data_IF_072913978645
#
_entry.id   IF_072913978645
#
_cell.length_a   1.000
_cell.length_b   1.000
_cell.length_c   1.000
_cell.angle_alpha   90.00
_cell.angle_beta   90.00
_cell.angle_gamma   90.00
#
_symmetry.space_group_name_H-M   'P 1'
#
loop_
_entity.id
_entity.type
_entity.pdbx_description
1 polymer ?
#
# COMPACT_ATOMS: atom_id res chain seq x y z
N UNK A 1 -30.04 34.99 -16.38
CA UNK A 1 -30.42 34.82 -15.44
C UNK A 1 -29.22 35.67 -14.63
N UNK A 2 -29.57 36.65 -13.31
CA UNK A 2 -29.10 37.32 -12.75
C UNK A 2 -28.50 37.00 -11.45
N UNK A 3 -26.89 36.14 -11.17
CA UNK A 3 -26.06 35.74 -10.35
C UNK A 3 -26.53 36.39 -8.74
N UNK A 4 -27.14 36.03 -7.76
CA UNK A 4 -27.54 36.89 -6.91
C UNK A 4 -26.57 36.53 -5.82
N UNK A 5 -25.22 37.46 -5.21
CA UNK A 5 -25.00 37.35 -3.90
C UNK A 5 -23.45 38.58 -4.14
N UNK A 6 -24.29 39.57 -3.79
CA UNK A 6 -23.52 40.90 -3.15
C UNK A 6 -24.20 41.46 -1.88
N UNK A 7 -24.66 41.19 -1.31
CA UNK A 7 -25.34 42.02 -0.22
C UNK A 7 -25.17 41.62 1.04
N UNK A 8 -24.95 42.70 1.85
CA UNK A 8 -24.60 42.65 3.52
C UNK A 8 -26.08 41.97 4.09
N UNK A 9 -25.92 41.42 5.42
CA UNK A 9 -27.63 41.30 6.38
C UNK A 9 -28.24 42.31 6.57
N UNK A 10 -27.83 43.84 5.97
CA UNK A 10 -28.82 44.93 6.10
C UNK A 10 -28.46 45.39 4.61
N UNK A 11 -28.88 44.23 4.00
CA UNK A 11 -29.06 44.67 2.29
C UNK A 11 -28.20 46.15 1.61
N UNK A 12 -27.19 46.45 2.11
CA UNK A 12 -26.53 47.99 1.47
C UNK A 12 -25.37 46.80 0.28
N UNK A 13 -25.23 47.67 -0.91
CA UNK A 13 -24.13 47.73 -1.73
C UNK A 13 -22.62 47.78 -0.80
N UNK A 14 -21.25 46.83 -1.47
CA UNK A 14 -20.53 47.27 -0.92
C UNK A 14 -19.29 48.16 -2.07
N UNK A 15 -18.56 48.75 -1.55
CA UNK A 15 -17.88 49.82 -1.82
C UNK A 15 -16.76 48.56 -2.94
N UNK A 16 -16.00 49.70 -3.92
CA UNK A 16 -15.02 49.19 -4.97
C UNK A 16 -13.93 48.84 -4.33
N UNK A 17 -13.06 48.25 -4.54
CA UNK A 17 -11.98 48.05 -4.04
C UNK A 17 -10.57 49.00 -4.82
N UNK A 18 -9.85 49.15 -3.72
CA UNK A 18 -8.69 50.39 -4.34
C UNK A 18 -7.80 50.02 -5.21
N UNK A 19 -7.85 51.18 -6.11
CA UNK A 19 -6.68 50.79 -7.84
C UNK A 19 -5.38 50.92 -6.97
N UNK A 20 -4.54 49.50 -7.64
CA UNK A 20 -3.00 49.82 -7.11
C UNK A 20 -2.46 50.90 -8.20
N UNK A 21 -2.09 52.12 -7.84
CA UNK A 21 -1.05 53.51 -7.95
C UNK A 21 0.27 52.30 -8.31
N UNK A 22 1.01 52.09 -10.01
CA UNK A 22 1.95 52.21 -9.77
C UNK A 22 3.23 52.66 -9.19
N UNK A 23 4.03 51.94 -8.27
CA UNK A 23 5.23 52.54 -7.64
C UNK A 23 6.52 51.90 -8.56
N UNK A 24 6.86 53.11 -9.71
CA UNK A 24 8.44 52.55 -10.31
C UNK A 24 9.32 52.36 -9.19
N UNK A 25 10.36 51.12 -8.34
CA UNK A 25 11.72 51.70 -7.70
C UNK A 25 12.39 51.02 -9.12
N UNK A 26 13.50 51.64 -8.69
CA UNK A 26 14.71 51.39 -9.67
C UNK A 26 15.60 50.44 -9.21
N UNK A 27 15.81 49.57 -10.56
CA UNK A 27 16.46 48.68 -10.33
C UNK A 27 18.63 49.35 -10.40
N UNK A 28 19.15 49.90 -9.64
CA UNK A 28 20.48 50.31 -9.47
C UNK A 28 20.95 49.72 -8.40
N UNK A 29 21.79 49.11 -7.31
CA UNK A 29 22.77 49.20 -6.42
C UNK A 29 22.60 48.12 -5.53
N UNK A 30 23.64 47.42 -6.44
CA UNK A 30 24.53 45.67 -5.38
C UNK A 30 25.66 45.52 -5.77
N UNK A 31 26.29 46.34 -6.37
CA UNK A 31 27.91 46.26 -7.03
C UNK A 31 28.53 46.17 -5.25
N UNK A 32 28.89 45.47 -4.77
CA UNK A 32 29.57 45.59 -3.43
C UNK A 32 30.13 43.70 -3.25
N UNK A 33 31.70 44.01 -3.26
CA UNK A 33 32.50 42.95 -2.67
C UNK A 33 32.27 41.93 -1.95
N UNK A 34 32.92 40.92 -3.08
CA UNK A 34 32.76 39.61 -2.65
C UNK A 34 34.38 39.64 -2.74
N UNK A 35 34.34 39.56 -1.55
CA UNK A 35 36.09 39.54 -0.75
C UNK A 35 36.08 37.69 -0.03
N UNK A 36 36.87 36.97 -1.32
CA UNK A 36 37.99 35.78 -1.20
C UNK A 36 38.36 35.45 0.19
N UNK A 37 36.81 35.24 1.55
CA UNK A 37 38.13 34.86 2.38
C UNK A 37 38.31 33.47 2.40
N UNK A 38 38.84 32.71 2.18
CA UNK A 38 40.12 31.27 2.47
C UNK A 38 39.32 31.03 3.91
N UNK A 39 38.71 29.93 3.88
CA UNK A 39 37.85 29.26 4.90
C UNK A 39 38.36 28.59 5.24
N UNK A 40 39.89 28.16 5.87
CA UNK A 40 40.53 26.84 6.21
C UNK A 40 39.49 26.26 6.71
N UNK A 41 38.45 24.94 5.95
CA UNK A 41 37.96 24.22 6.90
C UNK A 41 38.60 23.18 7.50
N UNK A 42 38.82 22.96 8.89
CA UNK A 42 39.13 22.01 10.03
C UNK A 42 38.21 21.10 10.03
N UNK A 43 38.15 20.07 9.18
CA UNK A 43 37.38 18.82 9.21
C UNK A 43 37.55 18.09 10.70
N UNK A 44 36.31 19.36 11.57
CA UNK A 44 36.09 18.21 12.72
C UNK A 44 34.95 17.06 12.15
N UNK A 45 35.09 16.55 12.11
CA UNK A 45 34.55 14.96 11.84
C UNK A 45 33.24 14.78 12.93
N UNK A 46 32.11 15.57 12.65
CA UNK A 46 31.10 15.16 14.06
C UNK A 46 30.48 13.75 13.45
N UNK A 47 30.51 13.17 14.46
CA UNK A 47 29.77 11.96 14.19
C UNK A 47 28.12 12.14 14.55
N UNK A 48 27.22 11.77 13.57
CA UNK A 48 26.31 11.29 13.87
C UNK A 48 25.44 10.96 12.69
N UNK A 49 25.39 11.87 11.77
CA UNK A 49 25.05 11.30 10.41
C UNK A 49 24.99 10.72 9.32
N UNK A 50 24.65 9.38 9.40
CA UNK A 50 25.07 8.24 8.65
C UNK A 50 25.62 7.04 9.52
N UNK A 51 25.34 6.65 10.60
CA UNK A 51 25.29 5.38 11.06
C UNK A 51 25.15 4.68 10.25
N UNK A 52 26.00 4.28 8.92
CA UNK A 52 26.03 3.43 8.07
C UNK A 52 26.19 2.00 8.50
N UNK A 53 25.57 0.64 8.43
CA UNK A 53 26.11 -0.92 8.54
C UNK A 53 27.77 -0.82 9.38
N UNK A 54 27.69 -0.62 10.37
CA UNK A 54 29.34 -1.13 11.09
C UNK A 54 30.33 -2.15 9.82
N UNK A 55 31.41 -1.51 9.26
CA UNK A 55 32.12 -2.38 8.28
C UNK A 55 32.82 -3.91 9.13
N UNK A 56 32.25 -4.83 8.72
CA UNK A 56 32.31 -6.30 9.36
C UNK A 56 32.27 -7.33 7.98
N UNK A 57 32.83 -8.71 8.40
CA UNK A 57 32.31 -9.72 7.86
C UNK A 57 31.37 -10.22 7.88
N UNK A 58 30.02 -9.95 7.29
CA UNK A 58 28.45 -10.08 7.51
C UNK A 58 28.52 -11.52 6.24
N UNK A 59 27.79 -12.54 6.79
CA UNK A 59 27.21 -13.34 6.10
C UNK A 59 26.05 -13.32 4.98
N UNK A 60 25.66 -13.19 3.96
CA UNK A 60 24.91 -13.25 3.07
C UNK A 60 23.51 -12.94 3.74
N UNK A 61 22.77 -12.05 4.26
CA UNK A 61 21.56 -11.91 4.66
C UNK A 61 21.70 -11.55 6.38
N UNK A 62 22.89 -11.43 6.45
CA UNK A 62 22.96 -11.15 8.41
C UNK A 62 22.82 -9.79 8.39
N UNK A 63 23.10 -8.48 7.61
CA UNK A 63 22.24 -7.75 7.58
C UNK A 63 22.22 -6.88 5.85
N UNK A 64 20.42 -6.23 6.31
CA UNK A 64 20.39 -5.81 4.84
C UNK A 64 20.35 -4.11 5.18
N UNK A 65 20.32 -3.51 4.08
CA UNK A 65 20.53 -4.35 2.72
C UNK A 65 21.95 -4.91 2.50
N UNK A 66 22.38 -5.69 1.35
CA UNK A 66 23.30 -6.17 1.14
C UNK A 66 24.31 -5.07 0.60
N UNK A 67 25.62 -5.31 1.22
CA UNK A 67 26.21 -4.23 0.87
C UNK A 67 27.51 -4.44 0.00
N UNK A 68 27.43 -3.85 -0.99
CA UNK A 68 28.47 -3.42 -2.29
C UNK A 68 30.04 -4.16 -1.92
N UNK A 69 30.67 -5.14 -2.39
CA UNK A 69 32.24 -5.04 -1.83
C UNK A 69 32.65 -3.98 -2.49
N UNK A 70 33.76 -3.56 -1.27
CA UNK A 70 34.52 -2.47 -1.29
C UNK A 70 35.23 -2.53 -2.85
N UNK A 71 35.33 -1.50 -3.34
CA UNK A 71 35.99 -1.41 -4.90
C UNK A 71 37.35 -0.91 -4.30
N UNK A 72 38.17 -1.72 -5.23
CA UNK A 72 39.74 -1.05 -5.22
C UNK A 72 39.66 0.53 -6.03
N UNK A 73 40.62 1.23 -5.48
CA UNK A 73 41.11 2.35 -6.13
C UNK A 73 41.96 2.19 -7.48
N UNK A 74 41.14 2.93 -8.32
CA UNK A 74 41.61 2.81 -9.78
C UNK A 74 42.92 3.85 -9.95
N UNK A 75 44.02 3.21 -10.17
CA UNK A 75 45.23 4.01 -10.18
C UNK A 75 46.07 3.91 -11.35
N UNK A 76 45.10 3.63 -12.58
CA UNK A 76 45.40 3.77 -14.34
C UNK A 76 44.79 5.55 -14.23
N UNK A 77 46.10 6.23 -14.86
CA UNK A 77 45.63 7.68 -15.14
C UNK A 77 44.88 7.63 -16.69
N UNK A 78 45.57 6.82 -17.37
CA UNK A 78 45.02 7.26 -19.07
C UNK A 78 43.38 6.07 -18.61
N UNK A 79 42.26 6.93 -18.96
CA UNK A 79 40.94 6.19 -18.75
C UNK A 79 40.92 5.62 -20.16
N UNK A 80 41.38 5.48 -20.86
CA UNK A 80 41.34 4.48 -22.51
C UNK A 80 41.35 3.44 -21.44
N UNK A 81 42.71 2.89 -20.65
CA UNK A 81 43.11 1.60 -20.16
C UNK A 81 42.39 1.26 -18.73
N UNK A 82 41.78 2.27 -18.34
CA UNK A 82 40.85 1.95 -17.01
C UNK A 82 39.50 0.63 -17.87
N UNK A 83 39.51 -0.84 -17.12
CA UNK A 83 38.53 -1.64 -16.58
C UNK A 83 37.99 -1.20 -15.91
N UNK A 84 36.38 -0.77 -16.28
CA UNK A 84 35.68 -0.15 -15.06
C UNK A 84 35.61 -1.74 -14.42
N UNK A 85 35.07 -0.97 -13.19
CA UNK A 85 34.08 -2.43 -12.14
C UNK A 85 32.89 -2.87 -12.29
N UNK A 86 32.64 -4.49 -12.26
CA UNK A 86 31.90 -4.60 -12.10
C UNK A 86 30.67 -3.92 -11.77
N UNK A 87 29.34 -3.96 -12.02
CA UNK A 87 28.27 -3.73 -11.44
C UNK A 87 27.73 -4.69 -10.70
N UNK A 88 27.49 -3.78 -9.06
CA UNK A 88 26.98 -5.08 -8.17
C UNK A 88 25.82 -5.24 -8.37
N UNK A 89 25.17 -6.22 -8.59
CA UNK A 89 23.81 -6.34 -8.36
C UNK A 89 23.53 -7.59 -7.44
N UNK A 90 22.68 -7.45 -6.29
CA UNK A 90 21.72 -7.86 -5.64
C UNK A 90 21.04 -9.25 -6.58
N UNK A 91 21.66 -10.51 -5.96
CA UNK A 91 20.54 -11.61 -7.22
C UNK A 91 19.73 -12.03 -5.94
N UNK A 92 18.73 -12.50 -6.74
CA UNK A 92 17.70 -13.71 -5.38
C UNK A 92 18.37 -14.97 -5.41
N UNK A 93 18.42 -15.31 -4.55
CA UNK A 93 18.71 -17.12 -3.87
C UNK A 93 18.54 -17.99 -5.33
N UNK A 94 19.14 -19.11 -5.52
CA UNK A 94 18.98 -20.09 -6.47
C UNK A 94 17.40 -20.93 -5.63
N UNK A 95 16.57 -20.94 -7.09
CA UNK A 95 15.34 -21.17 -6.81
C UNK A 95 14.29 -20.80 -5.74
N UNK A 96 14.54 -19.56 -6.02
CA UNK A 96 13.65 -18.57 -5.07
C UNK A 96 12.36 -18.02 -5.59
N UNK A 97 10.97 -19.09 -4.90
CA UNK A 97 9.92 -18.86 -5.49
C UNK A 97 9.04 -17.13 -5.94
N UNK A 98 8.57 -17.06 -6.59
CA UNK A 98 7.36 -16.24 -6.92
C UNK A 98 6.43 -16.23 -5.35
N UNK A 99 5.94 -14.77 -4.94
CA UNK A 99 5.24 -15.08 -3.82
C UNK A 99 3.81 -14.52 -3.86
N UNK A 100 2.40 -14.81 -3.84
CA UNK A 100 1.69 -14.00 -4.29
C UNK A 100 0.56 -13.85 -2.71
N UNK A 101 0.19 -12.41 -2.02
CA UNK A 101 -0.32 -12.49 -1.22
C UNK A 101 -1.98 -11.84 -1.86
N UNK A 102 -2.94 -12.45 -1.68
CA UNK A 102 -4.08 -11.99 -2.11
C UNK A 102 -4.95 -11.48 -0.41
N UNK A 103 -5.04 -10.24 -0.47
CA UNK A 103 -5.88 -9.63 0.52
C UNK A 103 -7.20 -9.37 0.43
N UNK A 104 -8.25 -10.14 1.01
CA UNK A 104 -9.47 -9.58 0.81
C UNK A 104 -9.87 -8.29 1.78
N UNK A 105 -10.59 -7.48 1.64
CA UNK A 105 -11.04 -6.49 2.28
C UNK A 105 -12.03 -7.04 2.95
N UNK A 106 -12.37 -7.19 4.33
CA UNK A 106 -14.05 -7.36 5.18
C UNK A 106 -14.73 -8.49 4.30
N UNK A 107 -13.66 -9.26 3.87
CA UNK A 107 -14.63 -10.36 3.34
C UNK A 107 -15.48 -11.56 4.65
N UNK A 108 -16.30 -11.83 5.14
CA UNK A 108 -16.58 -13.00 5.99
C UNK A 108 -15.78 -14.32 6.19
N UNK A 109 -16.01 -14.44 7.31
CA UNK A 109 -15.17 -16.10 7.74
C UNK A 109 -15.69 -16.93 6.49
N UNK A 110 -17.36 -16.72 6.70
CA UNK A 110 -17.84 -18.07 6.26
C UNK A 110 -19.18 -17.55 4.73
N UNK A 111 -18.25 -16.37 4.44
CA UNK A 111 -18.76 -15.65 2.93
C UNK A 111 -18.63 -17.10 1.85
N UNK A 112 -17.56 -17.37 1.15
CA UNK A 112 -16.77 -18.36 0.08
C UNK A 112 -17.40 -19.50 0.60
N UNK A 113 -17.56 -19.96 -0.44
CA UNK A 113 -17.98 -22.10 -0.53
C UNK A 113 -17.10 -22.60 -0.02
N UNK A 114 -15.28 -21.75 -0.47
CA UNK A 114 -14.79 -22.82 0.68
C UNK A 114 -15.17 -23.19 1.90
N UNK A 115 -15.22 -21.98 2.93
CA UNK A 115 -15.59 -22.05 3.65
C UNK A 115 -17.46 -22.14 4.40
N UNK A 116 -17.41 -22.89 3.43
CA UNK A 116 -19.08 -23.13 3.54
C UNK A 116 -20.22 -21.99 3.53
N UNK A 117 -19.77 -21.03 2.98
CA UNK A 117 -20.22 -20.02 2.00
C UNK A 117 -21.21 -20.08 0.91
N UNK A 118 -22.38 -19.24 0.95
CA UNK A 118 -22.95 -19.15 -0.15
C UNK A 118 -22.50 -18.78 -1.43
N UNK A 119 -21.42 -18.08 -1.15
CA UNK A 119 -21.13 -17.42 -2.40
C UNK A 119 -19.78 -18.35 -3.52
N UNK A 120 -20.59 -18.69 -4.74
CA UNK A 120 -19.60 -19.22 -5.31
C UNK A 120 -17.97 -18.81 -5.45
N UNK A 121 -16.96 -19.04 -5.23
CA UNK A 121 -15.48 -18.94 -5.49
C UNK A 121 -14.80 -20.09 -6.54
N UNK A 122 -15.55 -20.15 -7.59
CA UNK A 122 -14.76 -21.64 -8.11
C UNK A 122 -12.86 -21.52 -8.28
N UNK A 123 -12.36 -20.02 -8.28
CA UNK A 123 -10.74 -19.56 -8.31
C UNK A 123 -10.39 -20.58 -7.17
N UNK A 124 -11.39 -19.77 -6.23
CA UNK A 124 -10.78 -20.44 -4.60
C UNK A 124 -10.97 -21.49 -4.03
N UNK A 125 -11.82 -22.13 -4.27
CA UNK A 125 -12.19 -23.80 -4.30
C UNK A 125 -11.01 -24.49 -5.54
N UNK A 126 -10.87 -24.58 -5.91
CA UNK A 126 -9.39 -24.86 -7.30
C UNK A 126 -8.34 -24.55 -5.96
N UNK A 127 -7.90 -23.40 -5.86
CA UNK A 127 -6.90 -23.70 -4.60
C UNK A 127 -7.15 -24.27 -3.37
N UNK A 128 -7.65 -23.93 -2.61
CA UNK A 128 -7.99 -24.91 -1.28
C UNK A 128 -7.89 -26.61 -1.40
N UNK A 129 -8.30 -26.80 -2.93
CA UNK A 129 -8.49 -28.12 -3.24
C UNK A 129 -6.71 -29.07 -3.29
N UNK A 130 -6.02 -27.82 -3.59
CA UNK A 130 -4.64 -27.93 -4.30
C UNK A 130 -3.62 -27.39 -2.69
N UNK A 131 -4.22 -27.36 -2.39
CA UNK A 131 -3.49 -26.42 -0.96
C UNK A 131 -3.53 -26.66 0.21
N UNK A 132 -3.89 -26.07 1.20
CA UNK A 132 -4.43 -25.90 2.68
C UNK A 132 -4.99 -24.74 3.27
N UNK A 133 -6.33 -25.43 3.62
CA UNK A 133 -7.01 -24.38 4.40
C UNK A 133 -6.85 -24.56 5.94
N UNK A 134 -6.57 -23.25 6.02
CA UNK A 134 -6.66 -22.86 7.91
C UNK A 134 -8.19 -22.28 8.27
N UNK A 135 -8.53 -23.26 9.60
CA UNK A 135 -10.02 -23.00 9.68
C UNK A 135 -9.68 -21.90 11.47
N UNK A 136 -8.39 -21.72 11.69
CA UNK A 136 -8.23 -21.10 13.15
C UNK A 136 -6.68 -20.20 12.89
N UNK A 137 -6.93 -18.89 11.26
CA UNK A 137 -6.48 -18.08 11.09
C UNK A 137 -6.65 -16.65 11.70
N UNK A 138 -6.26 -15.88 12.46
CA UNK A 138 -6.10 -14.86 13.36
C UNK A 138 -5.53 -13.54 12.80
N UNK A 139 -6.70 -12.33 12.52
CA UNK A 139 -6.27 -10.87 11.83
C UNK A 139 -6.50 -10.13 13.35
N UNK A 140 -6.32 -8.52 13.01
CA UNK A 140 -6.87 -7.66 13.88
C UNK A 140 -8.34 -7.28 13.27
N UNK A 141 -9.13 -6.96 14.62
CA UNK A 141 -10.96 -6.53 13.88
C UNK A 141 -10.84 -5.43 13.07
N UNK A 142 -9.50 -5.07 12.90
CA UNK A 142 -9.59 -3.39 11.98
C UNK A 142 -8.68 -4.01 10.62
N UNK A 143 -8.54 -3.13 9.68
CA UNK A 143 -8.11 -3.04 8.40
C UNK A 143 -6.14 -2.74 8.74
N UNK A 144 -6.48 -1.40 8.61
CA UNK A 144 -4.67 -1.28 9.05
C UNK A 144 -4.07 -1.74 9.85
N UNK A 145 -4.31 -1.90 11.30
CA UNK A 145 -4.05 -2.91 11.72
C UNK A 145 -3.18 -4.21 11.38
N UNK A 146 -4.24 -4.82 11.10
CA UNK A 146 -3.87 -6.22 10.15
C UNK A 146 -2.78 -5.96 9.11
N UNK A 147 -3.28 -5.01 7.90
CA UNK A 147 -2.28 -4.94 7.24
C UNK A 147 -1.24 -4.62 7.78
N UNK A 148 -0.43 -3.24 8.48
CA UNK A 148 0.72 -3.33 9.15
C UNK A 148 1.42 -4.81 10.29
N UNK A 149 0.19 -5.68 10.91
CA UNK A 149 0.89 -6.50 11.37
C UNK A 149 1.46 -7.87 10.34
N UNK A 150 0.71 -8.28 9.26
CA UNK A 150 0.91 -8.63 8.17
C UNK A 150 1.68 -8.65 7.19
N UNK A 151 2.59 -7.47 7.23
CA UNK A 151 3.03 -6.93 6.02
C UNK A 151 5.24 -6.87 7.34
N UNK A 152 4.93 -6.66 8.23
CA UNK A 152 5.84 -6.71 9.33
C UNK A 152 6.03 -7.98 10.35
N UNK A 153 5.04 -8.93 10.57
CA UNK A 153 5.28 -10.10 11.66
C UNK A 153 5.27 -9.76 12.58
N UNK A 154 5.01 -8.01 13.08
CA UNK A 154 4.87 -7.41 14.29
C UNK A 154 3.41 -7.25 14.99
N UNK A 155 3.05 -7.13 16.14
CA UNK A 155 1.85 -6.81 16.52
C UNK A 155 1.48 -5.07 16.07
N UNK A 156 0.07 -4.65 15.74
CA UNK A 156 -0.26 -4.03 15.74
C UNK A 156 0.27 -2.44 16.53
N UNK A 157 0.05 -2.72 17.82
CA UNK A 157 0.89 -1.60 18.28
C UNK A 157 2.37 -1.23 18.26
N UNK A 158 2.88 -2.72 18.42
CA UNK A 158 4.50 -1.88 18.07
C UNK A 158 4.45 -1.35 16.79
N UNK A 159 3.30 -1.76 15.73
CA UNK A 159 3.90 -0.71 14.44
C UNK A 159 3.21 0.91 14.54
N UNK A 160 2.55 1.17 16.31
CA UNK A 160 2.04 1.95 16.04
C UNK A 160 0.72 2.39 15.25
N UNK A 161 -0.34 1.28 15.15
CA UNK A 161 -1.47 1.20 14.42
C UNK A 161 -2.44 0.77 15.81
N UNK A 162 -3.24 0.96 16.42
CA UNK A 162 -3.79 0.70 17.06
C UNK A 162 -5.26 0.26 16.15
N UNK A 163 -5.40 1.79 16.09
CA UNK A 163 -6.43 1.83 15.23
C UNK A 163 -6.61 1.96 13.76
N UNK A 164 -7.53 2.18 12.86
CA UNK A 164 -7.36 2.81 11.53
C UNK A 164 -6.71 4.42 11.46
N UNK A 165 -6.11 4.50 10.42
CA UNK A 165 -5.43 5.71 9.98
C UNK A 165 -5.97 6.88 10.13
N UNK A 166 -7.76 7.04 9.90
CA UNK A 166 -8.18 7.71 9.81
C UNK A 166 -8.56 8.24 11.83
N UNK A 167 -8.48 7.31 12.71
CA UNK A 167 -8.85 7.17 14.28
C UNK A 167 -7.40 7.33 15.05
N UNK A 168 -5.88 7.63 14.08
CA UNK A 168 -4.89 7.58 14.96
C UNK A 168 -4.58 8.88 15.60
N UNK A 169 -3.82 8.38 17.11
CA UNK A 169 -3.67 9.41 17.84
C UNK A 169 -2.28 9.55 17.88
N UNK A 170 -1.63 11.03 18.93
CA UNK A 170 -0.54 10.99 19.24
C UNK A 170 0.26 9.81 20.14
N UNK A 171 -0.34 9.04 20.78
CA UNK A 171 0.01 8.54 21.69
C UNK A 171 1.03 7.50 21.33
N UNK A 172 2.01 7.12 21.86
CA UNK A 172 2.74 5.70 21.69
C UNK A 172 1.53 4.80 21.33
N UNK A 173 1.74 3.44 20.26
CA UNK A 173 1.42 2.99 19.74
C UNK A 173 0.18 2.65 18.70
N UNK A 174 -0.17 4.08 19.10
CA UNK A 174 -1.45 4.61 18.25
C UNK A 174 -1.36 6.06 16.94
N UNK A 175 -0.19 6.34 16.80
CA UNK A 175 0.27 7.39 16.17
C UNK A 175 0.01 7.58 14.46
N UNK A 176 0.03 5.80 13.98
CA UNK A 176 -0.13 5.54 12.71
C UNK A 176 1.19 5.55 11.77
N UNK A 177 1.97 5.83 12.77
CA UNK A 177 3.73 6.00 12.17
C UNK A 177 4.36 4.76 12.72
N UNK A 178 4.26 3.61 11.75
CA UNK A 178 5.45 2.84 11.97
C UNK A 178 6.99 3.36 12.17
N UNK A 179 7.22 2.83 13.33
CA UNK A 179 8.87 3.35 13.61
C UNK A 179 9.65 2.52 12.67
N UNK A 180 10.93 3.51 11.98
CA UNK A 180 11.71 2.80 11.34
C UNK A 180 12.75 1.38 11.74
N UNK A 181 12.27 1.24 12.69
CA UNK A 181 13.03 0.14 13.51
C UNK A 181 12.50 -1.13 13.01
N UNK A 182 11.29 -0.96 12.46
CA UNK A 182 10.45 -2.31 12.11
C UNK A 182 10.15 -2.16 10.40
N UNK A 183 10.72 -2.96 9.82
CA UNK A 183 11.03 -3.03 8.25
C UNK A 183 9.46 -4.12 8.19
N UNK A 184 9.46 -3.60 6.36
CA UNK A 184 8.08 -4.47 5.96
C UNK A 184 9.57 -6.00 5.44
N UNK A 185 8.24 -6.92 5.18
CA UNK A 185 8.62 -8.26 4.10
C UNK A 185 8.86 -7.63 3.03
N UNK A 186 8.24 -6.45 2.13
CA UNK A 186 8.70 -5.79 0.96
C UNK A 186 9.81 -5.18 1.49
N UNK A 187 10.47 -4.37 1.93
CA UNK A 187 11.75 -4.29 2.20
C UNK A 187 13.21 -5.05 2.24
N UNK A 188 12.33 -6.00 3.16
CA UNK A 188 13.30 -7.28 3.28
C UNK A 188 13.55 -7.92 2.25
N UNK A 189 12.31 -8.73 1.19
CA UNK A 189 12.41 -9.06 -0.05
C UNK A 189 13.22 -8.33 -0.91
N UNK A 190 13.29 -7.14 -1.60
CA UNK A 190 13.68 -6.25 -2.36
C UNK A 190 15.41 -6.14 -2.02
N UNK A 191 15.35 -6.12 -0.79
CA UNK A 191 16.65 -6.31 0.03
C UNK A 191 17.56 -7.67 -0.51
N UNK A 192 16.72 -8.86 -1.06
CA UNK A 192 17.55 -10.28 -1.52
C UNK A 192 16.96 -9.95 -2.80
N UNK A 193 16.53 -9.17 -3.88
CA UNK A 193 16.75 -8.41 -5.14
C UNK A 193 15.37 -9.30 -5.51
N UNK A 194 14.20 -9.42 -5.17
CA UNK A 194 12.43 -9.29 -5.19
C UNK A 194 12.53 -8.73 -6.12
N UNK A 195 11.88 -9.17 -7.30
CA UNK A 195 10.98 -7.47 -7.30
C UNK A 195 9.44 -7.10 -6.68
N UNK A 196 9.40 -6.33 -6.48
CA UNK A 196 8.26 -6.05 -5.16
C UNK A 196 7.31 -5.57 -5.70
N UNK A 197 6.23 -5.62 -5.93
CA UNK A 197 4.87 -4.57 -6.20
C UNK A 197 3.40 -4.86 -5.11
N UNK A 198 2.84 -3.82 -4.71
CA UNK A 198 2.01 -3.17 -4.07
C UNK A 198 0.81 -3.23 -4.93
N UNK A 199 -0.59 -4.04 -5.05
CA UNK A 199 -1.70 -3.26 -6.22
C UNK A 199 -2.86 -3.60 -4.98
N UNK A 200 -3.75 -2.07 -4.39
CA UNK A 200 -4.86 -2.15 -4.23
C UNK A 200 -4.68 -1.23 -3.23
N UNK A 201 -5.57 -1.44 -1.97
CA UNK A 201 -6.21 -0.77 -0.95
C UNK A 201 -4.70 -0.54 0.12
N UNK A 202 -4.28 0.62 0.15
CA UNK A 202 -3.05 0.63 1.57
C UNK A 202 -3.75 0.59 2.43
N UNK A 203 -4.02 1.88 2.93
CA UNK A 203 -4.49 2.06 4.25
C UNK A 203 -3.51 1.48 5.62
N UNK A 204 -2.22 2.49 5.09
CA UNK A 204 -0.72 2.25 6.37
C UNK A 204 -0.47 3.41 6.44
N UNK A 205 -0.61 4.60 5.74
CA UNK A 205 -0.11 6.05 5.64
C UNK A 205 -1.27 7.15 6.35
N UNK A 206 -0.91 7.30 7.10
CA UNK A 206 -1.35 8.36 8.37
C UNK A 206 -2.11 9.39 7.24
N UNK A 207 -3.37 9.51 7.63
CA UNK A 207 -4.28 10.36 6.58
C UNK A 207 -4.12 11.70 6.29
N UNK A 208 -3.25 12.33 7.38
CA UNK A 208 -2.64 13.33 7.21
C UNK A 208 -1.41 13.67 6.07
N UNK A 209 -0.94 12.55 5.58
CA UNK A 209 -0.17 12.12 4.98
C UNK A 209 0.22 11.77 3.76
N UNK A 210 -1.48 11.39 3.36
CA UNK A 210 -1.92 11.05 2.03
C UNK A 210 -2.27 12.31 1.42
N UNK A 211 -1.35 13.17 1.35
CA UNK A 211 -1.43 14.25 0.31
C UNK A 211 0.10 14.41 -0.55
N UNK A 212 0.19 15.75 -1.61
CA UNK A 212 1.55 15.78 -2.46
C UNK A 212 2.30 16.61 -2.12
N UNK A 213 2.28 16.61 -0.42
CA UNK A 213 3.26 17.60 -0.37
C UNK A 213 4.27 16.77 0.69
N UNK A 214 3.36 15.28 0.52
CA UNK A 214 4.56 14.39 1.06
C UNK A 214 4.04 14.44 3.11
N UNK A 215 5.48 13.91 3.91
CA UNK A 215 6.40 12.65 3.99
C UNK A 215 5.91 11.41 2.55
N UNK A 216 6.91 11.15 1.93
CA UNK A 216 6.62 9.87 0.82
C UNK A 216 6.95 8.78 1.50
N UNK A 217 7.96 8.47 2.49
CA UNK A 217 8.91 7.90 3.24
C UNK A 217 8.16 6.26 3.58
N UNK A 218 6.78 6.79 4.47
CA UNK A 218 6.13 5.43 4.76
C UNK A 218 5.04 4.86 3.60
N UNK A 219 4.71 6.08 2.14
CA UNK A 219 4.27 5.04 1.18
C UNK A 219 4.54 3.71 0.58
N UNK A 220 3.53 3.28 0.00
CA UNK A 220 4.13 1.73 -0.40
C UNK A 220 6.09 1.85 -1.35
N UNK A 221 6.38 2.72 -1.90
CA UNK A 221 7.37 2.63 -3.23
C UNK A 221 8.63 3.38 -2.15
N UNK A 222 8.13 3.89 -1.35
CA UNK A 222 9.39 3.92 -0.51
C UNK A 222 9.33 3.40 1.20
N UNK A 223 8.43 1.89 0.75
CA UNK A 223 8.25 1.38 2.67
C UNK A 223 8.37 -0.75 1.29
N UNK A 224 9.46 -0.62 0.66
CA UNK A 224 10.10 -1.43 0.10
C UNK A 224 8.93 -2.16 -1.34
N UNK A 225 8.22 -1.29 -1.71
CA UNK A 225 7.52 -1.69 -3.18
C UNK A 225 8.04 -0.71 -4.18
N UNK A 226 8.79 -1.75 -5.50
CA UNK A 226 9.00 -1.03 -6.46
C UNK A 226 7.93 -0.50 -7.56
N UNK A 227 6.84 -0.88 -7.07
CA UNK A 227 5.70 -0.70 -7.94
C UNK A 227 4.46 -0.76 -7.05
N UNK A 228 3.43 0.37 -6.86
CA UNK A 228 2.12 0.97 -6.31
C UNK A 228 1.52 1.14 -7.13
N UNK A 229 0.07 0.64 -7.16
CA UNK A 229 -1.17 0.93 -7.89
C UNK A 229 -2.62 0.84 -7.02
N UNK A 230 -3.06 1.75 -6.66
CA UNK A 230 -3.95 1.42 -6.26
C UNK A 230 -4.41 2.65 -5.28
N UNK A 231 -5.02 2.91 -4.24
CA UNK A 231 -5.68 4.34 -3.00
C UNK A 231 -4.70 3.55 -1.92
N UNK A 232 -4.74 5.02 -1.17
CA UNK A 232 -4.19 5.06 0.24
C UNK A 232 -4.74 5.07 1.09
N UNK A 233 -6.09 5.50 1.27
CA UNK A 233 -7.08 5.79 2.11
C UNK A 233 -7.75 4.51 2.40
N UNK A 234 -8.64 4.72 3.61
CA UNK A 234 -9.22 3.34 4.19
C UNK A 234 -10.24 2.86 3.26
N UNK A 235 -11.27 3.93 2.29
CA UNK A 235 -12.30 3.61 1.89
C UNK A 235 -12.47 4.17 0.30
N UNK A 236 -12.11 3.82 -0.56
CA UNK A 236 -12.68 4.50 -2.18
C UNK A 236 -14.04 4.49 -2.68
N UNK A 237 -14.61 4.78 -3.78
CA UNK A 237 -15.31 4.41 -5.06
C UNK A 237 -14.74 3.36 -5.79
N UNK A 238 -15.70 2.15 -6.11
CA UNK A 238 -14.60 1.89 -7.81
C UNK A 238 -14.88 2.38 -8.74
N UNK A 239 -16.19 2.98 -9.01
CA UNK A 239 -16.14 3.76 -10.22
C UNK A 239 -15.60 5.18 -10.32
N UNK A 240 -15.07 5.91 -9.48
CA UNK A 240 -14.36 6.74 -9.40
C UNK A 240 -13.21 7.39 -7.62
N UNK A 241 -12.15 6.30 -8.15
CA UNK A 241 -11.44 6.22 -6.81
C UNK A 241 -10.41 7.11 -7.00
N UNK A 242 -9.61 7.69 -5.62
CA UNK A 242 -8.13 8.60 -5.91
C UNK A 242 -7.52 7.45 -6.26
N UNK A 243 -6.87 7.39 -7.51
CA UNK A 243 -5.80 6.28 -7.69
C UNK A 243 -4.69 7.30 -7.55
N UNK A 244 -3.09 6.14 -6.99
CA UNK A 244 -2.20 6.45 -7.24
C UNK A 244 -1.14 5.50 -7.61
N UNK A 245 0.00 5.62 -8.70
CA UNK A 245 0.58 5.05 -9.44
C UNK A 245 2.02 5.75 -8.67
N UNK A 246 2.54 4.72 -7.69
CA UNK A 246 4.08 5.23 -7.18
C UNK A 246 3.85 6.22 -6.07
N UNK A 247 4.18 7.35 -6.52
CA UNK A 247 3.67 8.60 -5.55
C UNK A 247 3.01 9.65 -6.34
N UNK A 248 2.19 9.29 -7.25
CA UNK A 248 1.64 10.74 -7.80
C UNK A 248 0.20 10.10 -7.67
N UNK A 249 -0.78 11.15 -7.98
CA UNK A 249 -2.69 11.09 -7.85
C UNK A 249 -2.23 10.79 -9.53
N UNK A 250 -3.36 9.99 -9.97
CA UNK A 250 -3.55 9.89 -11.27
C UNK A 250 -5.16 9.87 -11.62
N UNK A 251 -5.38 10.37 -12.72
CA UNK A 251 -7.06 11.03 -12.97
C UNK A 251 -7.54 9.05 -13.35
N UNK A 252 -8.76 8.84 -12.44
CA UNK A 252 -9.86 7.85 -13.01
C UNK A 252 -9.86 7.78 -14.80
N UNK A 253 -9.37 6.76 -15.35
CA UNK A 253 -9.73 6.64 -16.39
C UNK A 253 -11.29 6.93 -16.76
N UNK A 254 -11.21 7.87 -18.07
CA UNK A 254 -12.69 8.21 -18.56
C UNK A 254 -13.52 6.93 -19.38
N UNK A 255 -13.77 5.76 -18.70
CA UNK A 255 -14.69 4.94 -19.36
C UNK A 255 -15.75 4.59 -18.41
N UNK A 256 -16.85 4.25 -19.15
CA UNK A 256 -18.17 4.41 -18.68
C UNK A 256 -18.61 3.06 -17.78
N UNK A 257 -17.45 2.01 -18.18
CA UNK A 257 -17.41 0.65 -17.73
C UNK A 257 -16.21 0.52 -17.02
N UNK A 258 -15.94 1.78 -16.41
CA UNK A 258 -14.65 1.95 -15.48
C UNK A 258 -15.10 1.01 -14.25
N UNK A 259 -14.47 -0.08 -13.32
CA UNK A 259 -14.37 -0.35 -12.32
C UNK A 259 -13.19 -0.92 -12.05
N UNK A 260 -12.98 -0.37 -10.67
CA UNK A 260 -11.16 -0.23 -10.17
C UNK A 260 -10.54 -1.26 -9.87
N UNK A 261 -11.30 -2.86 -8.91
CA UNK A 261 -11.03 -4.02 -9.10
C UNK A 261 -10.75 -4.79 -10.66
N UNK A 262 -11.13 -4.07 -11.16
CA UNK A 262 -10.72 -4.85 -12.96
C UNK A 262 -9.55 -4.09 -13.44
N UNK A 263 -9.51 -3.14 -13.57
CA UNK A 263 -8.70 -1.99 -13.58
C UNK A 263 -7.00 -2.83 -12.83
N UNK A 264 -7.45 -2.87 -11.75
CA UNK A 264 -6.34 -3.35 -10.52
C UNK A 264 -5.64 -4.66 -11.01
N UNK A 265 -7.02 -5.84 -11.24
CA UNK A 265 -6.46 -6.79 -11.83
C UNK A 265 -5.53 -6.86 -13.17
N UNK A 266 -5.90 -5.79 -13.98
CA UNK A 266 -5.38 -6.00 -15.53
C UNK A 266 -3.97 -4.74 -15.22
N UNK A 267 -3.66 -4.21 -14.41
CA UNK A 267 -2.86 -3.36 -13.97
C UNK A 267 -1.52 -4.68 -13.11
N UNK A 268 -1.74 -5.73 -12.14
CA UNK A 268 -1.43 -6.43 -12.05
C UNK A 268 -0.76 -7.57 -13.05
N UNK A 269 -1.13 -7.77 -13.74
CA UNK A 269 -1.15 -8.83 -14.61
C UNK A 269 0.07 -8.48 -15.68
N UNK A 270 -0.63 -6.90 -16.28
CA UNK A 270 0.77 -6.25 -17.01
C UNK A 270 1.99 -6.08 -16.21
N UNK A 271 2.03 -5.89 -15.14
CA UNK A 271 3.31 -5.84 -14.44
C UNK A 271 3.94 -7.03 -14.35
N UNK A 272 3.41 -8.14 -13.95
CA UNK A 272 3.71 -9.78 -14.24
C UNK A 272 4.21 -9.82 -15.40
N UNK A 273 3.33 -9.68 -16.73
CA UNK A 273 4.15 -10.23 -18.10
C UNK A 273 5.11 -9.09 -18.27
N UNK A 274 5.64 -7.75 -17.94
CA UNK A 274 6.69 -6.96 -18.56
C UNK A 274 7.73 -7.74 -17.60
N UNK A 275 7.15 -7.57 -16.07
CA UNK A 275 8.82 -8.08 -15.62
C UNK A 275 9.19 -9.53 -16.14
N UNK A 276 8.32 -10.44 -16.09
CA UNK A 276 8.61 -11.77 -16.76
C UNK A 276 9.47 -11.53 -17.85
N UNK A 277 8.81 -10.34 -18.86
CA UNK A 277 9.72 -10.36 -20.06
C UNK A 277 11.15 -9.97 -20.24
N UNK A 278 11.42 -8.96 -19.08
CA UNK A 278 12.84 -7.78 -19.27
C UNK A 278 13.53 -8.79 -17.85
N UNK A 279 13.46 -9.39 -16.89
CA UNK A 279 14.12 -10.34 -15.72
C UNK A 279 13.41 -11.52 -15.52
N UNK A 280 13.51 -12.44 -16.52
CA UNK A 280 12.47 -14.11 -15.67
C UNK A 280 13.23 -14.46 -14.99
N UNK A 281 14.43 -14.31 -14.63
CA UNK A 281 14.78 -15.23 -13.27
C UNK A 281 14.85 -14.29 -12.20
N UNK A 282 14.34 -13.34 -12.15
CA UNK A 282 13.86 -12.20 -11.02
C UNK A 282 12.83 -13.12 -10.11
N UNK A 283 12.19 -13.59 -9.22
CA UNK A 283 11.26 -13.79 -8.36
C UNK A 283 10.33 -12.38 -8.10
N UNK A 284 9.24 -12.51 -8.37
CA UNK A 284 8.20 -11.27 -7.34
C UNK A 284 7.45 -11.69 -6.19
N UNK A 285 7.61 -10.87 -5.38
CA UNK A 285 6.54 -10.82 -4.18
C UNK A 285 5.62 -9.58 -4.58
N UNK A 286 4.27 -10.09 -4.87
CA UNK A 286 3.51 -9.42 -4.87
C UNK A 286 2.62 -9.58 -3.60
N UNK A 287 1.92 -8.12 -3.49
CA UNK A 287 0.76 -7.79 -2.30
C UNK A 287 -0.49 -7.35 -2.80
N UNK A 288 -1.39 -8.08 -3.18
CA UNK A 288 -2.47 -8.05 -4.04
C UNK A 288 -3.94 -7.72 -3.17
N UNK A 289 -4.11 -6.54 -2.52
CA UNK A 289 -5.17 -6.07 -1.63
C UNK A 289 -6.41 -5.46 -2.10
N UNK A 290 -7.34 -6.15 -2.97
CA UNK A 290 -8.44 -5.90 -3.24
C UNK A 290 -9.38 -5.73 -2.15
N UNK A 291 -10.31 -4.51 -2.90
CA UNK A 291 -11.44 -4.18 -1.67
C UNK A 291 -12.45 -3.87 -2.07
N UNK A 292 -12.99 -5.12 -2.72
CA UNK A 292 -14.56 -5.21 -3.77
C UNK A 292 -15.46 -5.66 -2.57
N UNK A 293 -15.42 -6.29 -1.42
CA UNK A 293 -16.25 -6.49 -0.38
C UNK A 293 -16.30 -5.61 0.45
N UNK A 294 -15.46 -4.41 0.71
CA UNK A 294 -15.61 -3.17 1.52
C UNK A 294 -17.03 -2.34 0.68
N UNK A 295 -17.33 -1.82 1.58
CA UNK A 295 -18.49 -0.65 1.12
C UNK A 295 -17.59 -0.03 0.94
N UNK A 296 -18.18 1.01 -0.73
CA UNK A 296 -19.66 0.79 -0.73
C UNK A 296 -19.64 -0.23 -1.53
N UNK A 297 -20.39 -1.25 -1.16
CA UNK A 297 -20.53 -2.37 -2.22
C UNK A 297 -21.50 -2.40 -3.50
N UNK A 298 -20.09 -2.09 -4.58
CA UNK A 298 -20.30 -1.89 -5.88
C UNK A 298 -19.93 -2.23 -7.30
N UNK A 299 -20.57 -3.96 -6.99
CA UNK A 299 -20.15 -4.68 -8.44
C UNK A 299 -20.26 -4.18 -9.92
N UNK A 300 -19.29 -4.34 -10.80
CA UNK A 300 -18.98 -4.14 -11.55
C UNK A 300 -20.46 -4.44 -12.33
N UNK A 301 -20.93 -2.88 -13.50
CA UNK A 301 -22.15 -2.70 -14.17
C UNK A 301 -23.13 -4.56 -15.04
N UNK A 302 -21.67 -5.06 -15.49
CA UNK A 302 -22.35 -6.46 -16.18
C UNK A 302 -22.85 -7.20 -15.34
N UNK A 303 -21.77 -7.16 -13.74
CA UNK A 303 -22.02 -8.22 -13.00
C UNK A 303 -23.33 -7.90 -12.04
N UNK A 304 -23.74 -7.45 -11.66
CA UNK A 304 -24.93 -5.91 -11.16
C UNK A 304 -26.61 -6.36 -11.72
N UNK A 305 -26.34 -6.20 -13.39
CA UNK A 305 -27.33 -6.65 -14.53
C UNK A 305 -27.66 -8.02 -14.70
N UNK A 306 -26.30 -9.06 -14.62
CA UNK A 306 -26.83 -10.34 -14.45
C UNK A 306 -27.48 -11.09 -12.86
N UNK A 307 -26.90 -10.53 -12.09
CA UNK A 307 -27.72 -10.51 -10.67
C UNK A 307 -27.28 -12.49 -10.30
N UNK A 308 -26.18 -12.88 -10.37
CA UNK A 308 -26.32 -14.17 -10.10
C UNK A 308 -27.13 -15.02 -8.95
N UNK A 309 -27.23 -13.89 -7.81
CA UNK A 309 -28.10 -14.07 -6.61
C UNK A 309 -29.48 -13.63 -6.38
N UNK A 310 -30.11 -13.30 -7.61
CA UNK A 310 -31.70 -13.10 -7.30
C UNK A 310 -32.11 -13.55 -6.39
N UNK A 311 -32.81 -13.45 -5.38
CA UNK A 311 -33.76 -14.04 -4.53
C UNK A 311 -32.46 -15.25 -4.02
N UNK A 312 -31.31 -15.40 -4.04
CA UNK A 312 -30.94 -16.38 -3.07
C UNK A 312 -30.56 -15.92 -1.71
N UNK A 313 -30.90 -15.11 -1.45
CA UNK A 313 -31.11 -14.29 0.42
C UNK A 313 -32.23 -13.73 0.49
N UNK A 314 -33.46 -13.93 0.37
CA UNK A 314 -34.44 -13.95 0.14
C UNK A 314 -35.04 -14.50 2.21
N UNK A 315 -34.53 -15.75 2.27
CA UNK A 315 -34.38 -16.26 3.42
C UNK A 315 -33.76 -15.71 4.52
N UNK A 316 -33.56 -13.76 4.33
CA UNK A 316 -32.65 -13.51 5.47
C UNK A 316 -31.35 -14.61 6.38
N UNK A 317 -31.01 -13.56 6.96
CA UNK A 317 -29.46 -13.99 7.69
C UNK A 317 -29.57 -14.95 8.27
N UNK A 318 -30.84 -15.26 8.86
CA UNK A 318 -30.77 -16.51 10.55
C UNK A 318 -30.73 -17.96 9.65
N UNK A 319 -32.16 -17.99 8.73
CA UNK A 319 -31.78 -18.89 7.62
C UNK A 319 -30.33 -19.38 7.20
N UNK A 320 -29.72 -18.04 6.66
CA UNK A 320 -28.35 -18.58 5.99
C UNK A 320 -26.91 -18.64 6.57
N UNK A 321 -27.48 -18.39 7.93
CA UNK A 321 -26.45 -19.03 8.80
C UNK A 321 -26.53 -20.14 9.39
N UNK A 322 -27.77 -21.04 9.20
CA UNK A 322 -27.88 -22.01 9.88
C UNK A 322 -27.57 -22.97 8.56
N UNK A 323 -27.81 -22.85 7.45
CA UNK A 323 -27.46 -23.27 6.26
C UNK A 323 -26.00 -23.64 6.30
N UNK A 324 -25.12 -22.66 6.31
CA UNK A 324 -23.46 -21.93 6.52
C UNK A 324 -23.49 -23.07 7.56
N UNK A 325 -23.53 -23.16 8.94
CA UNK A 325 -22.80 -24.24 9.64
C UNK A 325 -23.69 -25.39 9.09
N UNK A 326 -24.24 -26.01 8.67
CA UNK A 326 -24.11 -27.19 8.73
C UNK A 326 -23.69 -27.88 7.24
N UNK A 327 -23.02 -26.58 6.06
CA UNK A 327 -22.21 -26.81 4.82
C UNK A 327 -20.71 -26.86 5.48
N UNK A 328 -20.58 -25.77 6.67
CA UNK A 328 -19.30 -26.43 7.52
C UNK A 328 -18.93 -27.50 8.47
N UNK A 329 -20.18 -28.12 9.29
CA UNK A 329 -19.84 -29.17 9.47
C UNK A 329 -19.75 -30.51 8.72
N UNK A 330 -20.21 -30.50 7.53
CA UNK A 330 -20.28 -31.76 6.11
C UNK A 330 -18.45 -31.49 5.91
N UNK A 331 -17.87 -29.90 5.58
CA UNK A 331 -16.75 -29.90 5.45
C UNK A 331 -15.59 -30.46 6.02
N UNK A 332 -15.92 -30.41 7.57
CA UNK A 332 -14.94 -30.42 8.61
C UNK A 332 -14.68 -29.28 8.96
N UNK A 333 -14.87 -28.04 9.09
CA UNK A 333 -14.39 -26.58 8.71
C UNK A 333 -14.62 -26.10 10.19
N UNK A 334 -16.16 -27.12 11.41
CA UNK A 334 -16.15 -27.32 12.85
C UNK A 334 -16.69 -28.68 13.23
N UNK A 335 -16.32 -28.72 14.10
CA UNK A 335 -16.38 -30.16 14.97
C UNK A 335 -18.02 -30.31 14.53
N UNK A 336 -18.54 -31.82 14.35
CA UNK A 336 -19.52 -32.25 14.55
C UNK A 336 -20.60 -31.66 16.05
N UNK A 337 -21.76 -31.57 16.06
CA UNK A 337 -22.64 -30.99 17.18
C UNK A 337 -22.19 -29.34 17.25
N UNK A 338 -21.38 -28.77 16.58
CA UNK A 338 -21.23 -27.26 16.50
C UNK A 338 -23.12 -26.59 16.70
N UNK A 339 -23.02 -25.87 17.79
CA UNK A 339 -24.54 -25.06 17.89
C UNK A 339 -24.00 -23.57 16.99
N UNK A 340 -25.33 -23.13 16.35
CA UNK A 340 -25.43 -22.13 16.26
C UNK A 340 -25.00 -21.35 17.25
N UNK A 341 -24.45 -19.80 17.32
CA UNK A 341 -24.05 -18.84 18.16
C UNK A 341 -25.36 -17.75 18.28
N UNK A 342 -25.60 -17.90 19.52
CA UNK A 342 -26.84 -17.00 20.03
C UNK A 342 -26.41 -15.17 19.32
N UNK A 343 -27.39 -14.68 18.62
CA UNK A 343 -27.75 -13.07 18.15
C UNK A 343 -26.97 -12.28 19.33
N UNK A 344 -26.29 -11.46 19.25
CA UNK A 344 -25.91 -10.70 20.48
C UNK A 344 -27.31 -9.29 20.47
N UNK A 345 -27.32 -9.07 21.91
CA UNK A 345 -28.92 -8.86 22.46
C UNK A 345 -28.74 -7.40 21.72
N UNK A 346 -28.18 -6.99 21.19
CA UNK A 346 -28.10 -5.38 20.55
C UNK A 346 -28.85 -5.58 19.04
N UNK A 347 -28.94 -6.69 18.29
CA UNK A 347 -29.67 -6.99 17.11
C UNK A 347 -31.02 -7.38 17.41
#
# INVERSE_FOLDING_TARGET
MIDSHSLDEHGRAAPPPPTRKAQRASIAWLAGKITLGLALTLSLALPGWGQGVPQGNYKMGEVLPIQPPAQAPITEMDWRKVKPPERFVVKPPKGAPNVLVILMDQAGYSDPSTMGGPIHTPTMDRLAANGLTYTNFHVNPLCSPSRVALLTGRNSHQNSMAGVTGTNTNYPGDSGIRPLTISTVGTMLQSWGYLTSYFGKNNEVPDNEVNISGPFDRWPTRSGFDKFYGYLAGEQSSFHPNLVDGTTYIATPRDPNYHFNRDLTNKALDWVRATHSLTPDRPFFMYYAQSASHPPHTPPKDWFERDPYKGKFDQGWDKLREETLQRQIKLGIVPPGTKIAKNPDTV
#
